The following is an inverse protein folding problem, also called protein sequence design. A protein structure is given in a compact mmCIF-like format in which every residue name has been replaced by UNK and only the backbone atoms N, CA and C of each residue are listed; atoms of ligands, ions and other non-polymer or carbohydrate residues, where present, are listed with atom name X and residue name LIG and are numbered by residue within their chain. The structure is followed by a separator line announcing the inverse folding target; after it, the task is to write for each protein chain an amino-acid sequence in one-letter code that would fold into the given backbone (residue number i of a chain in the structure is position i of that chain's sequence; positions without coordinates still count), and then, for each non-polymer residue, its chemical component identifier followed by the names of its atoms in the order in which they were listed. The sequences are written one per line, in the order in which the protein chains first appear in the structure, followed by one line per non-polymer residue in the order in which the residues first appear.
data_IF_318076996621
#
_entry.id   IF_318076996621
#
_cell.length_a   1.000
_cell.length_b   1.000
_cell.length_c   1.000
_cell.angle_alpha   90.00
_cell.angle_beta   90.00
_cell.angle_gamma   90.00
#
_symmetry.space_group_name_H-M   'P 1'
#
loop_
_entity.id
_entity.type
_entity.pdbx_description
1 polymer ?
#
# COMPACT_ATOMS: atom_id res chain seq x y z
N UNK A 1 3.98 1.89 -4.95
CA UNK A 1 5.07 2.48 -3.56
C UNK A 1 5.28 1.05 -2.92
N UNK A 2 6.50 1.97 -2.53
CA UNK A 2 7.30 1.09 -1.20
C UNK A 2 7.46 -0.51 -1.26
N UNK A 3 7.85 -0.81 -2.81
CA UNK A 3 7.88 -1.60 -3.33
C UNK A 3 9.22 -2.10 -3.82
N UNK A 4 9.84 -3.86 -3.91
CA UNK A 4 10.84 -4.14 -4.87
C UNK A 4 10.42 -4.49 -5.87
N UNK A 5 11.20 -3.71 -7.17
CA UNK A 5 10.95 -3.73 -8.69
C UNK A 5 11.82 -4.62 -9.12
N UNK A 6 11.84 -5.68 -9.81
CA UNK A 6 12.69 -6.52 -10.29
C UNK A 6 13.25 -6.14 -11.84
N UNK A 7 13.97 -6.73 -12.33
CA UNK A 7 14.61 -6.22 -13.87
C UNK A 7 13.78 -6.78 -15.14
N UNK A 8 13.01 -6.95 -14.87
CA UNK A 8 11.75 -7.34 -15.87
C UNK A 8 10.84 -6.34 -15.93
N UNK A 9 10.63 -5.41 -15.04
CA UNK A 9 10.16 -4.18 -15.57
C UNK A 9 10.84 -3.18 -16.64
N UNK A 10 10.43 -2.94 -17.89
CA UNK A 10 10.80 -2.06 -18.64
C UNK A 10 11.01 -0.91 -18.23
N UNK A 11 12.09 -0.53 -18.40
CA UNK A 11 12.70 0.39 -18.39
C UNK A 11 11.55 2.04 -18.85
N UNK A 12 11.04 1.60 -19.88
CA UNK A 12 10.07 2.77 -19.59
C UNK A 12 8.64 3.25 -18.92
N UNK A 13 8.77 1.68 -18.49
CA UNK A 13 7.36 1.40 -16.65
C UNK A 13 5.96 1.43 -17.27
N UNK A 14 5.64 2.17 -18.44
CA UNK A 14 4.51 2.09 -18.18
C UNK A 14 3.92 1.96 -19.93
N UNK A 15 2.74 1.31 -20.13
CA UNK A 15 2.67 1.17 -21.92
C UNK A 15 1.70 2.35 -22.14
N UNK A 16 1.35 2.83 -23.25
CA UNK A 16 0.56 3.86 -24.04
C UNK A 16 -0.74 2.76 -24.99
N UNK A 17 -1.87 2.72 -23.64
CA UNK A 17 -2.77 1.73 -24.28
C UNK A 17 -4.24 2.72 -24.76
N UNK A 18 -3.87 4.09 -24.62
CA UNK A 18 -4.98 4.95 -24.74
C UNK A 18 -4.43 6.76 -25.31
N UNK A 19 -4.91 6.98 -25.96
CA UNK A 19 -5.06 8.36 -26.53
C UNK A 19 -5.03 9.61 -25.73
N UNK A 20 -5.38 9.51 -24.24
CA UNK A 20 -5.49 10.48 -23.32
C UNK A 20 -4.77 10.08 -22.02
N UNK A 21 -3.41 10.22 -22.45
CA UNK A 21 -1.92 10.26 -21.75
C UNK A 21 -2.09 11.01 -20.34
N UNK A 22 -2.60 12.43 -20.55
CA UNK A 22 -2.50 13.69 -20.10
C UNK A 22 -3.63 13.37 -18.91
N UNK A 23 -4.68 12.59 -18.72
CA UNK A 23 -5.44 12.56 -17.79
C UNK A 23 -5.26 11.77 -16.80
N UNK A 24 -4.41 10.61 -17.06
CA UNK A 24 -3.87 9.58 -16.04
C UNK A 24 -2.95 10.09 -14.93
N UNK A 25 -3.12 9.32 -13.75
CA UNK A 25 -2.04 9.32 -12.71
C UNK A 25 -1.01 8.08 -12.54
N UNK A 26 -0.04 8.21 -12.63
CA UNK A 26 0.59 6.99 -13.00
C UNK A 26 1.85 7.76 -11.54
N UNK A 27 1.98 6.98 -10.28
CA UNK A 27 2.85 7.34 -9.10
C UNK A 27 4.15 6.43 -9.38
N UNK A 28 4.90 6.80 -8.76
CA UNK A 28 6.08 6.12 -8.34
C UNK A 28 6.90 6.78 -7.11
N UNK A 29 6.53 5.71 -6.19
CA UNK A 29 7.24 6.42 -4.36
C UNK A 29 8.09 5.23 -4.05
N UNK A 30 9.28 5.64 -3.69
CA UNK A 30 10.34 5.07 -2.51
C UNK A 30 9.98 3.13 -3.27
N UNK A 31 10.25 2.98 -4.25
CA UNK A 31 10.45 1.74 -5.39
C UNK A 31 11.55 1.42 -5.05
N UNK A 32 12.21 -0.02 -5.11
CA UNK A 32 13.81 0.28 -4.67
C UNK A 32 13.79 -1.38 -5.89
N UNK A 33 15.12 -1.83 -6.07
CA UNK A 33 15.30 -3.14 -7.07
C UNK A 33 15.79 -2.44 -8.31
N UNK A 34 16.13 -3.50 -8.90
CA UNK A 34 17.07 -3.39 -10.55
C UNK A 34 15.70 -2.59 -11.63
N UNK A 35 14.63 -2.73 -11.28
CA UNK A 35 13.21 -2.40 -12.19
C UNK A 35 12.93 -0.82 -11.67
N UNK A 36 13.33 -0.29 -10.42
CA UNK A 36 12.99 0.76 -9.53
C UNK A 36 13.49 1.94 -10.54
N UNK A 37 14.46 2.01 -11.38
CA UNK A 37 15.14 3.10 -11.79
C UNK A 37 14.41 4.15 -12.67
N UNK A 38 14.33 5.56 -12.22
CA UNK A 38 13.57 6.36 -12.72
C UNK A 38 13.92 7.06 -14.45
N UNK A 39 15.60 6.97 -14.51
CA UNK A 39 16.14 7.29 -15.64
C UNK A 39 15.89 7.07 -16.98
N UNK A 40 14.59 6.05 -17.33
CA UNK A 40 14.41 5.85 -18.92
C UNK A 40 12.99 5.50 -18.99
N UNK A 41 12.15 6.34 -17.26
CA UNK A 41 10.78 6.15 -17.58
C UNK A 41 10.22 6.90 -18.60
N UNK A 42 9.39 6.81 -19.11
CA UNK A 42 8.33 7.72 -19.69
C UNK A 42 8.12 9.33 -19.31
N UNK A 43 7.72 10.13 -20.09
CA UNK A 43 7.67 11.45 -19.30
C UNK A 43 6.20 12.18 -19.50
N UNK A 44 5.23 11.24 -19.65
CA UNK A 44 3.85 11.74 -20.03
C UNK A 44 3.35 12.78 -18.58
N UNK A 45 2.71 13.91 -19.01
CA UNK A 45 2.24 14.85 -18.48
C UNK A 45 1.42 14.18 -16.97
N UNK A 46 0.84 13.31 -16.88
CA UNK A 46 0.42 12.27 -15.60
C UNK A 46 0.83 11.35 -15.28
N UNK A 47 2.09 10.92 -15.45
CA UNK A 47 3.13 10.57 -14.96
C UNK A 47 4.07 11.10 -13.60
N UNK A 48 4.32 10.85 -12.64
CA UNK A 48 5.06 11.63 -11.07
C UNK A 48 5.71 10.50 -11.03
N UNK A 49 6.91 10.32 -11.54
CA UNK A 49 8.05 9.79 -11.49
C UNK A 49 8.72 9.77 -9.78
N UNK A 50 8.94 11.09 -9.39
CA UNK A 50 9.36 11.21 -8.28
C UNK A 50 8.79 12.06 -7.42
N UNK A 51 7.24 11.06 -6.94
CA UNK A 51 6.39 11.25 -5.97
C UNK A 51 7.48 11.51 -4.69
N UNK A 52 6.83 12.57 -3.92
CA UNK A 52 7.42 12.65 -2.40
C UNK A 52 6.33 12.78 -1.29
N UNK A 53 6.38 12.62 -0.27
CA UNK A 53 5.77 11.86 0.81
C UNK A 53 3.99 12.69 0.90
N UNK A 54 4.32 14.02 0.55
CA UNK A 54 2.98 14.82 0.93
C UNK A 54 2.46 14.23 -0.64
N UNK A 55 3.10 14.00 -1.91
CA UNK A 55 2.20 13.33 -2.90
C UNK A 55 1.93 11.78 -2.28
N UNK A 56 2.41 11.25 -2.09
CA UNK A 56 1.60 9.63 -1.26
C UNK A 56 0.89 9.29 -0.23
N UNK A 57 1.04 10.68 0.74
CA UNK A 57 0.03 10.09 1.79
C UNK A 57 -1.30 10.31 1.07
N UNK A 58 -1.52 10.56 -0.30
CA UNK A 58 -3.12 10.56 -0.34
C UNK A 58 -3.13 9.10 -0.50
N UNK A 59 -2.38 7.77 -0.96
CA UNK A 59 -2.61 6.89 -1.22
C UNK A 59 -2.44 5.91 -0.29
N UNK A 60 -2.04 5.92 0.47
CA UNK A 60 -1.94 5.23 1.87
C UNK A 60 -3.18 5.07 2.55
N UNK A 61 -3.54 4.14 3.26
CA UNK A 61 -5.12 3.32 3.30
C UNK A 61 -5.75 3.65 4.27
N UNK A 62 -5.42 4.66 5.42
CA UNK A 62 -5.76 5.83 6.06
C UNK A 62 -6.44 6.69 5.50
N UNK A 63 -6.08 7.36 4.09
CA UNK A 63 -6.78 8.56 3.08
C UNK A 63 -7.26 8.47 2.19
N UNK A 64 -6.24 7.30 1.40
CA UNK A 64 -7.31 6.51 0.13
C UNK A 64 -8.98 5.95 0.22
N UNK A 65 -8.64 5.41 1.66
CA UNK A 65 -10.09 3.95 1.58
C UNK A 65 -10.95 4.87 2.98
N UNK A 66 -10.12 5.28 3.36
CA UNK A 66 -11.16 6.57 4.70
C UNK A 66 -12.61 6.62 4.96
N UNK A 67 -13.09 6.93 3.42
CA UNK A 67 -14.39 7.18 3.47
C UNK A 67 -15.78 6.30 3.67
N UNK A 68 -15.34 4.96 3.83
CA UNK A 68 -16.61 4.02 4.01
C UNK A 68 -16.07 3.36 5.05
N UNK A 69 -15.41 3.09 5.99
CA UNK A 69 -15.44 2.34 7.26
C UNK A 69 -14.79 1.99 8.20
N UNK A 70 -15.15 2.63 9.21
CA UNK A 70 -14.71 2.53 10.47
C UNK A 70 -14.23 1.39 11.03
N UNK A 71 -14.13 0.29 10.03
CA UNK A 71 -14.31 -1.12 10.70
C UNK A 71 -13.11 -1.87 10.10
N UNK A 72 -12.57 -1.23 8.83
CA UNK A 72 -11.46 -2.22 8.00
C UNK A 72 -10.14 -2.20 9.61
N UNK A 73 -10.82 -3.29 9.94
CA UNK A 73 -9.16 -4.14 11.35
C UNK A 73 -8.31 -3.46 10.53
N UNK A 74 -7.21 -2.78 10.80
CA UNK A 74 -6.05 -3.01 10.24
C UNK A 74 -5.69 -4.39 11.23
N UNK A 75 -4.98 -4.59 10.43
CA UNK A 75 -4.60 -6.86 10.83
C UNK A 75 -3.07 -5.80 11.80
N UNK A 76 -3.35 -5.98 13.28
CA UNK A 76 -2.29 -6.05 13.99
C UNK A 76 -2.22 -7.42 14.03
N UNK A 77 -0.77 -7.87 13.98
CA UNK A 77 -0.23 -9.20 13.90
C UNK A 77 -0.51 -9.22 15.62
N UNK A 78 -1.11 -10.44 15.50
CA UNK A 78 -1.44 -11.25 17.05
C UNK A 78 -0.31 -11.76 17.05
N UNK A 79 0.76 -11.57 18.12
CA UNK A 79 1.85 -12.03 18.29
C UNK A 79 1.26 -13.12 19.72
N UNK A 80 1.73 -14.21 19.52
CA UNK A 80 1.16 -15.71 20.34
C UNK A 80 2.43 -16.16 20.79
N UNK A 81 2.77 -16.38 21.99
CA UNK A 81 4.22 -16.69 22.73
C UNK A 81 4.31 -18.28 22.49
N UNK A 82 5.12 -19.37 22.72
CA UNK A 82 4.99 -20.58 22.37
C UNK A 82 4.24 -21.23 23.11
N UNK A 83 3.60 -20.60 24.42
CA UNK A 83 2.54 -20.96 25.12
C UNK A 83 1.03 -20.84 25.37
N UNK A 84 1.02 -20.18 23.90
CA UNK A 84 -0.87 -19.54 23.55
C UNK A 84 -1.35 -18.26 24.24
N UNK A 85 -0.23 -17.51 25.00
CA UNK A 85 -0.70 -16.44 25.16
C UNK A 85 0.19 -14.88 24.75
N UNK A 86 -0.95 -14.04 24.23
CA UNK A 86 -0.95 -12.81 23.50
C UNK A 86 -1.75 -11.62 24.00
N UNK A 87 -1.42 -10.74 23.06
CA UNK A 87 -2.02 -9.38 23.83
C UNK A 87 -3.56 -9.47 22.79
N UNK A 88 -4.98 -10.02 23.76
CA UNK A 88 -6.33 -9.92 23.16
C UNK A 88 -6.95 -8.48 23.30
N UNK A 89 -6.83 -7.53 22.60
CA UNK A 89 -7.87 -6.18 22.77
C UNK A 89 -8.73 -6.15 22.17
N UNK A 90 -9.54 -7.27 21.44
CA UNK A 90 -10.56 -7.39 20.93
C UNK A 90 -10.94 -8.80 20.23
N UNK A 91 -11.09 -9.49 21.36
CA UNK A 91 -12.18 -10.48 20.96
C UNK A 91 -13.19 -10.90 21.94
N UNK A 92 -14.49 -10.02 22.03
CA UNK A 92 -15.16 -9.56 23.15
C UNK A 92 -16.06 -11.13 23.31
N UNK A 93 -16.11 -11.52 24.71
CA UNK A 93 -17.05 -12.36 24.84
C UNK A 93 -16.89 -13.72 24.80
N UNK A 94 -16.46 -14.85 25.11
CA UNK A 94 -16.48 -16.70 25.16
C UNK A 94 -16.68 -16.62 26.50
N UNK A 95 -17.57 -17.55 27.03
CA UNK A 95 -17.71 -18.83 27.79
C UNK A 95 -16.98 -18.16 29.55
N UNK A 96 -16.95 -17.67 30.18
CA UNK A 96 -16.84 -18.17 31.68
C UNK A 96 -17.03 -17.40 32.60
N UNK A 97 -18.53 -17.10 32.58
CA UNK A 97 -18.75 -16.07 33.92
C UNK A 97 -20.06 -17.10 34.16
N UNK A 98 -20.52 -18.62 33.63
CA UNK A 98 -21.30 -19.47 34.27
C UNK A 98 -21.33 -19.63 36.02
N UNK A 99 -22.27 -18.99 36.94
CA UNK A 99 -22.06 -18.58 38.17
C UNK A 99 -21.88 -20.43 38.71
N UNK A 100 -21.40 -20.82 39.12
CA UNK A 100 -21.63 -22.20 40.29
C UNK A 100 -21.85 -21.50 41.79
#
# INVERSE_FOLDING_TARGET
MQSIMDSLVDSSGWLNETTNISTLYYGEYNNTGPGSKLDKKVRWPGYHAYMNDVDAINFFVSNFISAIVNSIVKRESVVIDQHGLGNFTTIRETLAVTPQ
#
